data_IF_427416837231
#
_entry.id   IF_427416837231
#
_cell.length_a   1.000
_cell.length_b   1.000
_cell.length_c   1.000
_cell.angle_alpha   90.00
_cell.angle_beta   90.00
_cell.angle_gamma   90.00
#
_symmetry.space_group_name_H-M   'P 1'
#
loop_
_entity.id
_entity.type
_entity.pdbx_description
1 polymer ?
#
# COMPACT_ATOMS: atom_id res chain seq x y z
N UNK A 1 22.18 6.24 11.23
CA UNK A 1 20.98 6.03 9.80
C UNK A 1 22.05 5.48 9.25
N UNK A 2 21.97 4.56 8.16
CA UNK A 2 23.00 3.85 7.40
C UNK A 2 22.82 3.75 5.83
N UNK A 3 21.52 4.40 5.58
CA UNK A 3 20.80 3.94 4.46
C UNK A 3 20.82 5.68 3.61
N UNK A 4 21.38 6.42 3.89
CA UNK A 4 20.94 7.83 3.40
C UNK A 4 19.60 8.34 3.71
N UNK A 5 18.38 7.54 3.73
CA UNK A 5 16.99 8.22 3.92
C UNK A 5 16.98 9.35 5.28
N UNK A 6 16.18 10.00 5.11
CA UNK A 6 16.00 11.22 6.29
C UNK A 6 15.31 10.44 7.29
N UNK A 7 15.24 10.60 8.72
CA UNK A 7 15.04 9.68 9.63
C UNK A 7 13.62 9.66 9.72
N UNK A 8 13.02 11.14 9.16
CA UNK A 8 11.64 11.13 9.61
C UNK A 8 10.73 10.02 8.28
N UNK A 9 11.06 9.26 7.52
CA UNK A 9 10.81 8.64 6.39
C UNK A 9 10.46 6.88 6.81
N UNK A 10 10.93 6.57 8.32
CA UNK A 10 10.84 5.33 9.03
C UNK A 10 9.42 5.69 9.03
N UNK A 11 8.47 4.39 8.49
CA UNK A 11 7.19 3.83 8.50
C UNK A 11 7.37 2.51 9.35
N UNK A 12 7.60 2.18 10.59
CA UNK A 12 7.19 0.18 11.03
C UNK A 12 6.51 -0.66 9.80
N UNK A 13 6.90 -1.63 9.72
CA UNK A 13 6.34 -2.48 8.38
C UNK A 13 5.19 -3.04 9.04
N UNK A 14 3.78 -2.87 8.60
CA UNK A 14 2.63 -3.30 9.13
C UNK A 14 2.31 -3.09 11.12
N UNK A 15 3.24 -1.68 10.98
CA UNK A 15 2.81 -1.35 12.46
C UNK A 15 2.71 -0.03 12.41
N UNK A 16 2.08 0.40 13.83
CA UNK A 16 2.32 2.02 14.23
C UNK A 16 3.93 2.43 14.31
N UNK A 17 3.70 3.72 14.00
CA UNK A 17 4.54 4.48 14.70
C UNK A 17 4.44 4.82 16.42
N UNK A 18 5.85 4.33 16.79
CA UNK A 18 6.33 4.46 18.33
C UNK A 18 6.80 5.95 18.56
N UNK A 19 6.76 6.90 18.08
CA UNK A 19 7.00 8.62 18.30
C UNK A 19 6.12 9.29 17.99
N UNK A 20 5.85 10.10 18.52
CA UNK A 20 4.98 11.62 18.67
C UNK A 20 5.43 12.07 17.41
N UNK A 21 6.94 12.32 17.11
CA UNK A 21 7.00 13.25 15.90
C UNK A 21 7.22 12.23 14.64
N UNK A 22 6.59 12.25 13.39
CA UNK A 22 7.08 10.74 12.60
C UNK A 22 6.91 11.81 10.95
N UNK A 23 7.18 12.81 11.49
CA UNK A 23 7.58 13.42 10.25
C UNK A 23 8.15 15.19 10.50
N UNK A 24 8.74 15.63 9.86
CA UNK A 24 9.23 17.11 9.82
C UNK A 24 7.84 17.61 9.19
N UNK A 25 7.42 17.64 7.90
CA UNK A 25 6.53 18.39 7.44
C UNK A 25 5.05 18.08 8.13
N UNK A 26 3.98 18.87 7.89
CA UNK A 26 2.85 19.18 8.79
C UNK A 26 1.40 18.43 7.80
N UNK A 27 2.05 18.03 6.66
CA UNK A 27 1.02 17.68 5.15
C UNK A 27 1.33 16.42 5.32
N UNK A 28 2.00 15.57 6.19
CA UNK A 28 2.51 14.21 5.80
C UNK A 28 1.92 13.57 7.13
N UNK A 29 1.30 11.83 6.81
CA UNK A 29 1.49 11.40 8.01
C UNK A 29 1.53 10.03 7.43
N UNK A 30 2.14 8.68 8.44
CA UNK A 30 2.33 7.86 8.52
C UNK A 30 0.83 7.11 7.67
N UNK A 31 1.43 5.81 6.61
CA UNK A 31 -0.02 5.18 6.41
C UNK A 31 -0.32 4.04 7.94
N UNK A 32 -1.73 4.35 8.19
CA UNK A 32 -2.46 3.39 8.71
C UNK A 32 -2.34 1.66 8.42
N UNK A 33 -2.05 0.71 9.51
CA UNK A 33 -1.90 -0.44 9.23
C UNK A 33 -2.71 -0.76 7.66
N UNK A 34 -3.89 -0.70 8.05
CA UNK A 34 -4.87 -1.10 6.96
C UNK A 34 -4.58 -0.11 5.47
N UNK A 35 -3.68 1.02 5.55
CA UNK A 35 -3.56 1.40 4.30
C UNK A 35 -2.28 0.75 3.62
N UNK A 36 -1.13 0.45 4.46
CA UNK A 36 0.09 -0.10 4.34
C UNK A 36 -0.60 -1.79 3.79
N UNK A 37 -1.93 -2.20 4.12
CA UNK A 37 -2.13 -3.69 3.60
C UNK A 37 -2.64 -3.71 2.35
N UNK A 38 -3.25 -2.61 2.27
CA UNK A 38 -3.80 -2.36 0.58
C UNK A 38 -2.74 -1.94 -0.46
N UNK A 39 -1.88 -1.56 -0.19
CA UNK A 39 -0.66 -0.94 -0.53
C UNK A 39 -0.39 -2.27 -1.29
N UNK A 40 0.17 -3.19 -0.08
CA UNK A 40 0.74 -4.51 -0.45
C UNK A 40 0.22 -5.48 -1.42
N UNK A 41 -1.38 -5.66 -1.05
CA UNK A 41 -2.17 -6.48 -1.73
C UNK A 41 -2.05 -5.69 -3.04
N UNK A 42 -1.87 -4.49 -3.80
CA UNK A 42 -2.08 -3.88 -4.79
C UNK A 42 -0.85 -4.32 -5.43
N UNK A 43 0.24 -4.28 -4.58
CA UNK A 43 1.75 -4.73 -4.95
C UNK A 43 1.62 -5.99 -5.17
N UNK A 44 1.06 -7.32 -4.63
CA UNK A 44 1.37 -8.08 -5.01
C UNK A 44 0.33 -8.88 -6.10
N UNK A 45 -0.87 -7.74 -6.48
CA UNK A 45 -1.54 -8.14 -7.65
C UNK A 45 -0.51 -7.84 -8.95
N UNK A 46 0.43 -6.66 -8.56
CA UNK A 46 1.64 -6.66 -10.01
C UNK A 46 2.42 -8.16 -10.36
N UNK A 47 2.14 -8.98 -9.47
CA UNK A 47 3.14 -10.16 -9.88
C UNK A 47 1.98 -10.83 -10.99
N UNK A 48 0.78 -10.84 -10.96
CA UNK A 48 0.36 -11.29 -12.40
C UNK A 48 -0.08 -10.41 -13.23
N UNK A 49 -0.40 -9.07 -13.23
CA UNK A 49 -1.13 -8.12 -13.82
C UNK A 49 0.25 -6.85 -13.79
N UNK A 50 0.25 -6.38 -15.31
CA UNK A 50 1.07 -5.61 -15.87
C UNK A 50 0.09 -4.18 -15.76
N UNK A 51 0.73 -3.34 -15.16
CA UNK A 51 0.91 -2.14 -14.53
C UNK A 51 -0.53 -1.23 -15.20
N UNK A 52 -0.39 -1.21 -16.24
CA UNK A 52 -1.19 -0.54 -17.17
C UNK A 52 -2.61 -1.34 -17.54
N UNK A 53 -2.42 -2.83 -16.90
CA UNK A 53 -3.51 -3.58 -17.34
C UNK A 53 -4.86 -2.93 -16.73
N UNK A 54 -6.64 -3.18 -17.09
CA UNK A 54 -7.35 -2.43 -17.01
C UNK A 54 -7.79 -2.79 -15.49
N UNK A 55 -7.58 -3.89 -14.57
CA UNK A 55 -8.00 -4.30 -13.67
C UNK A 55 -6.93 -2.98 -12.70
N UNK A 56 -5.70 -3.08 -12.91
CA UNK A 56 -4.49 -2.34 -12.00
C UNK A 56 -5.23 -0.89 -12.25
N UNK A 57 -4.99 -0.24 -13.27
CA UNK A 57 -5.93 1.30 -13.53
C UNK A 57 -7.17 1.23 -12.91
N UNK A 58 -7.75 0.44 -12.61
CA UNK A 58 -9.51 0.75 -11.77
C UNK A 58 -8.52 1.17 -10.32
N UNK A 59 -7.91 0.33 -9.62
CA UNK A 59 -7.36 0.57 -8.51
C UNK A 59 -7.22 1.84 -8.09
N UNK A 60 -6.70 2.84 -8.97
CA UNK A 60 -6.30 4.22 -8.97
C UNK A 60 -7.12 5.16 -9.00
N UNK A 61 -8.53 5.10 -9.57
CA UNK A 61 -9.60 5.71 -9.69
C UNK A 61 -10.67 5.15 -9.00
N UNK A 62 -11.40 4.09 -8.46
CA UNK A 62 -12.40 3.25 -8.54
C UNK A 62 -12.39 2.70 -7.05
N UNK A 63 -13.47 3.30 -5.90
CA UNK A 63 -13.44 2.38 -4.93
C UNK A 63 -12.86 1.12 -4.44
N UNK A 64 -11.66 0.79 -3.41
CA UNK A 64 -10.64 -0.22 -3.58
C UNK A 64 -11.10 -1.26 -3.12
N UNK A 65 -12.60 -1.33 -2.24
CA UNK A 65 -13.51 -2.24 -2.05
C UNK A 65 -14.46 -3.21 -3.34
N UNK A 66 -14.83 -2.31 -4.40
CA UNK A 66 -15.41 -2.49 -5.40
C UNK A 66 -14.41 -3.40 -6.68
N UNK A 67 -13.17 -2.75 -6.28
CA UNK A 67 -12.32 -3.81 -7.39
C UNK A 67 -11.74 -5.13 -6.46
N UNK A 68 -11.74 -5.11 -5.42
CA UNK A 68 -11.83 -6.46 -4.78
C UNK A 68 -13.00 -7.39 -4.89
N UNK A 69 -13.83 -6.65 -4.65
CA UNK A 69 -15.12 -7.65 -4.61
C UNK A 69 -15.53 -8.10 -5.93
N UNK A 70 -14.99 -7.42 -7.04
CA UNK A 70 -15.31 -8.17 -8.90
C UNK A 70 -14.13 -8.64 -9.29
N UNK A 71 -13.24 -9.23 -8.21
CA UNK A 71 -11.68 -9.68 -8.91
C UNK A 71 -12.66 -11.30 -9.55
N UNK A 72 -11.64 -11.42 -10.73
CA UNK A 72 -11.96 -12.33 -11.66
C UNK A 72 -11.52 -13.87 -11.13
N UNK A 73 -12.45 -14.84 -11.25
CA UNK A 73 -11.56 -15.94 -10.70
C UNK A 73 -10.46 -16.72 -11.29
N UNK A 74 -9.51 -15.88 -11.90
CA UNK A 74 -8.44 -16.10 -12.07
C UNK A 74 -7.28 -15.36 -11.37
N UNK A 75 -7.93 -14.62 -10.78
CA UNK A 75 -6.91 -13.77 -9.70
C UNK A 75 -6.60 -14.40 -8.81
N UNK A 76 -5.12 -14.98 -8.02
CA UNK A 76 -4.74 -15.25 -7.43
C UNK A 76 -4.49 -14.40 -6.10
N UNK A 77 -4.93 -14.41 -4.84
CA UNK A 77 -5.12 -13.30 -3.33
C UNK A 77 -3.63 -14.01 -2.81
N UNK A 78 -2.95 -13.08 -1.88
CA UNK A 78 -2.02 -13.99 -1.40
C UNK A 78 -2.59 -14.50 -0.29
N UNK A 79 -1.98 -15.36 0.74
CA UNK A 79 -2.42 -15.97 1.71
C UNK A 79 -2.18 -15.48 2.82
N UNK A 80 -2.93 -15.29 4.15
CA UNK A 80 -3.10 -14.64 5.36
C UNK A 80 -1.44 -15.00 6.00
#
# INVERSE_FOLDING_TARGET
>A
AYDSLPEDAWIPFLGSPKSSMVSTRTNFRPFSVNEQQKMLLVGACLQCHDDNSKVMQQTLYMDFNRVINNLSKHCILPEK
#
